data_IF_060070533627
#
_entry.id   IF_060070533627
#
_cell.length_a   1.000
_cell.length_b   1.000
_cell.length_c   1.000
_cell.angle_alpha   90.00
_cell.angle_beta   90.00
_cell.angle_gamma   90.00
#
_symmetry.space_group_name_H-M   'P 1'
#
loop_
_entity.id
_entity.type
_entity.pdbx_description
1 polymer ?
#
# COMPACT_ATOMS: atom_id res chain seq x y z
N UNK A 1 -10.08 8.98 -9.47
CA UNK A 1 -8.74 9.27 -9.46
C UNK A 1 -7.61 9.06 -10.38
N UNK A 2 -6.67 9.87 -10.84
CA UNK A 2 -5.71 9.57 -12.15
C UNK A 2 -4.89 8.56 -12.03
N UNK A 3 -4.41 7.30 -12.90
CA UNK A 3 -3.16 6.86 -12.70
C UNK A 3 -2.13 7.75 -12.37
N UNK A 4 -1.42 8.67 -12.70
CA UNK A 4 -0.40 9.63 -12.36
C UNK A 4 -0.28 9.48 -10.88
N UNK A 5 -1.09 10.11 -10.50
CA UNK A 5 -1.70 10.57 -9.12
C UNK A 5 -1.53 9.21 -7.83
N UNK A 6 -2.37 8.09 -8.41
CA UNK A 6 -1.86 6.78 -7.96
C UNK A 6 -0.48 6.25 -7.74
N UNK A 7 0.13 6.23 -8.90
CA UNK A 7 1.77 5.85 -8.43
C UNK A 7 1.99 6.60 -8.05
N UNK A 8 2.50 7.97 -7.82
CA UNK A 8 3.01 9.47 -7.61
C UNK A 8 2.52 8.79 -6.31
N UNK A 9 1.67 8.42 -5.88
CA UNK A 9 1.17 8.01 -3.92
C UNK A 9 2.11 7.41 -3.64
N UNK A 10 1.99 5.79 -4.40
CA UNK A 10 3.04 4.48 -4.44
C UNK A 10 4.23 4.59 -4.36
N UNK A 11 4.96 5.55 -4.66
CA UNK A 11 6.21 5.79 -5.24
C UNK A 11 6.66 6.72 -3.78
N UNK A 12 5.71 7.89 -3.53
CA UNK A 12 6.40 8.43 -2.76
C UNK A 12 6.03 7.89 -1.05
N UNK A 13 5.18 6.35 -0.91
CA UNK A 13 5.71 5.73 0.12
C UNK A 13 7.04 5.07 0.38
N UNK A 14 7.39 4.47 -1.17
CA UNK A 14 8.82 3.76 -1.10
C UNK A 14 9.44 4.67 -0.67
N UNK A 15 9.79 5.54 -1.41
CA UNK A 15 10.91 7.19 -1.41
C UNK A 15 11.02 6.96 -0.18
N UNK A 16 9.76 7.46 1.00
CA UNK A 16 10.45 7.87 2.17
C UNK A 16 10.16 7.07 3.39
N UNK A 17 9.98 5.80 3.12
CA UNK A 17 10.23 4.56 3.68
C UNK A 17 11.43 4.53 4.59
N UNK A 18 11.18 4.06 5.91
CA UNK A 18 12.62 3.76 6.61
C UNK A 18 13.60 3.46 6.29
N UNK A 19 14.95 3.64 5.78
CA UNK A 19 16.09 2.96 5.24
C UNK A 19 16.20 1.63 6.19
N UNK A 20 15.98 1.25 7.60
CA UNK A 20 15.75 0.46 8.06
C UNK A 20 15.17 -0.93 7.82
N UNK A 21 13.82 -0.38 7.03
CA UNK A 21 13.24 -1.91 6.68
C UNK A 21 13.63 -2.38 5.38
N UNK A 22 13.56 -4.07 5.32
CA UNK A 22 13.72 -4.27 4.34
C UNK A 22 12.80 -4.00 2.87
N UNK A 23 13.47 -4.54 1.76
CA UNK A 23 12.62 -4.30 0.22
C UNK A 23 11.20 -4.84 0.55
N UNK A 24 10.88 -5.86 1.27
CA UNK A 24 9.47 -6.51 1.46
C UNK A 24 9.03 -6.10 2.08
N UNK A 25 9.25 -5.19 3.44
CA UNK A 25 8.94 -4.35 4.20
C UNK A 25 8.22 -2.90 3.78
N UNK A 26 9.07 -2.60 3.18
CA UNK A 26 8.71 -1.05 2.08
C UNK A 26 7.63 -1.21 1.19
N UNK A 27 7.73 -2.89 0.34
CA UNK A 27 6.72 -3.15 -0.27
C UNK A 27 5.23 -3.47 0.54
N UNK A 28 5.20 -3.82 1.79
CA UNK A 28 4.31 -4.17 2.73
C UNK A 28 3.48 -2.77 2.97
N UNK A 29 4.47 -2.14 3.41
CA UNK A 29 4.18 -0.83 4.22
C UNK A 29 3.12 0.18 2.52
N UNK A 30 3.47 0.07 1.64
CA UNK A 30 3.42 0.62 0.34
C UNK A 30 2.34 0.78 -0.29
N UNK A 31 1.72 -0.52 -0.28
CA UNK A 31 0.51 -1.32 -0.33
C UNK A 31 -0.37 -1.51 0.47
N UNK A 32 -0.33 -1.19 2.18
CA UNK A 32 -1.12 -1.24 2.56
C UNK A 32 -1.56 0.19 3.11
N UNK A 33 -0.55 1.48 3.02
CA UNK A 33 -0.81 2.68 2.64
C UNK A 33 -1.78 3.35 1.56
N UNK A 34 -1.28 2.39 0.61
CA UNK A 34 -1.78 2.94 -0.68
C UNK A 34 -3.44 2.70 -0.94
N UNK A 35 -3.41 1.19 -0.44
CA UNK A 35 -5.05 0.91 -0.42
C UNK A 35 -5.92 1.89 0.97
N UNK A 36 -5.21 2.32 1.96
CA UNK A 36 -5.74 3.07 2.65
C UNK A 36 -6.30 4.45 2.31
N UNK A 37 -5.26 4.74 1.63
CA UNK A 37 -5.34 6.22 1.22
C UNK A 37 -6.55 6.55 -0.16
N UNK A 38 -6.50 5.07 -0.87
CA UNK A 38 -7.11 5.40 -2.26
C UNK A 38 -8.23 4.99 -2.17
N UNK A 39 -8.98 4.25 -1.00
CA UNK A 39 -10.49 3.94 -0.52
C UNK A 39 -10.78 4.87 0.44
N UNK A 40 -9.87 6.11 1.29
CA UNK A 40 -10.89 7.38 1.42
C UNK A 40 -10.89 8.00 0.35
N UNK A 41 -10.14 8.59 -0.42
CA UNK A 41 -10.47 8.60 -1.73
C UNK A 41 -11.61 8.50 -2.59
N UNK A 42 -12.61 7.26 -2.06
CA UNK A 42 -13.39 6.51 -2.68
C UNK A 42 -13.13 5.91 -4.22
N UNK A 43 -11.94 5.32 -4.19
CA UNK A 43 -11.98 4.69 -5.30
C UNK A 43 -12.08 3.05 -5.03
N UNK A 44 -12.74 2.81 -6.02
CA UNK A 44 -13.07 1.50 -5.98
C UNK A 44 -12.27 0.00 -6.04
N UNK A 45 -12.34 -1.04 -4.86
CA UNK A 45 -11.43 -2.01 -4.56
C UNK A 45 -11.45 -2.47 -5.75
N UNK A 46 -11.95 -2.74 -6.64
CA UNK A 46 -11.35 -3.48 -7.88
C UNK A 46 -10.73 -2.46 -8.52
N UNK A 47 -11.07 -1.48 -9.33
CA UNK A 47 -9.59 -0.42 -9.29
C UNK A 47 -8.20 -0.43 -8.90
N UNK A 48 -8.31 -0.32 -7.27
CA UNK A 48 -7.53 -0.32 -6.53
C UNK A 48 -6.42 -1.59 -6.48
N UNK A 49 -7.40 -2.66 -6.66
CA UNK A 49 -6.92 -4.14 -7.28
C UNK A 49 -5.85 -4.01 -8.52
N UNK A 50 -6.68 -3.94 -9.51
CA UNK A 50 -5.83 -4.05 -10.59
C UNK A 50 -4.87 -2.70 -11.03
N UNK A 51 -4.91 -1.57 -10.36
CA UNK A 51 -3.59 -0.67 -9.81
C UNK A 51 -2.49 -1.02 -9.56
N UNK A 52 -2.67 -2.05 -8.14
CA UNK A 52 -1.71 -2.53 -7.32
C UNK A 52 -1.07 -3.79 -8.47
N UNK A 53 -2.01 -4.57 -9.08
CA UNK A 53 -1.06 -5.80 -9.19
C UNK A 53 -0.94 -5.66 -10.82
N UNK A 54 -1.52 -4.85 -12.10
CA UNK A 54 -1.31 -4.46 -13.48
C UNK A 54 -0.47 -3.92 -13.66
N UNK A 55 -0.61 -2.25 -12.98
CA UNK A 55 0.44 -1.63 -12.75
C UNK A 55 1.41 -1.21 -12.54
N UNK A 56 1.28 -1.52 -10.98
CA UNK A 56 2.52 -1.54 -10.10
C UNK A 56 3.39 -2.90 -10.23
N UNK A 57 2.67 -4.30 -10.24
CA UNK A 57 3.60 -5.62 -10.26
C UNK A 57 3.50 -6.15 -9.18
N UNK A 58 2.79 -5.11 -8.14
CA UNK A 58 2.45 -6.13 -6.76
C UNK A 58 1.94 -7.29 -6.88
N UNK A 59 2.41 -8.39 -6.31
CA UNK A 59 2.36 -10.01 -6.11
C UNK A 59 0.38 -10.02 -5.66
N UNK A 60 -0.32 -10.31 -6.14
CA UNK A 60 -2.13 -10.63 -6.51
C UNK A 60 -2.07 -11.36 -4.56
N UNK A 61 -1.20 -11.93 -4.23
CA UNK A 61 -1.32 -12.80 -3.04
C UNK A 61 -0.95 -11.52 -2.22
N UNK A 62 -0.16 -10.92 -2.19
CA UNK A 62 0.30 -9.72 -1.07
C UNK A 62 -0.87 -8.52 -1.27
N UNK A 63 -1.41 -8.19 -2.58
CA UNK A 63 -2.67 -7.22 -2.26
C UNK A 63 -3.84 -7.67 -1.36
N UNK A 64 -4.20 -8.93 -1.97
CA UNK A 64 -5.41 -9.87 -1.52
C UNK A 64 -5.65 -10.26 0.14
N UNK A 65 -3.98 -10.31 0.69
CA UNK A 65 -3.87 -9.91 1.48
C UNK A 65 -4.57 -8.77 2.57
N UNK A 66 -4.07 -7.80 2.17
CA UNK A 66 -4.76 -6.40 2.83
C UNK A 66 -6.06 -5.71 1.82
N UNK A 67 -6.28 -5.72 1.18
CA UNK A 67 -7.78 -5.28 -0.12
C UNK A 67 -8.76 -4.98 0.90
N UNK A 68 -9.20 -6.25 1.81
CA UNK A 68 -10.29 -6.44 2.15
C UNK A 68 -10.41 -6.48 3.69
N UNK A 69 -9.31 -5.62 4.22
CA UNK A 69 -9.28 -5.37 5.61
C UNK A 69 -9.50 -3.60 5.57
N UNK A 70 -10.14 -3.77 7.23
CA UNK A 70 -10.82 -2.83 7.43
C UNK A 70 -9.40 -1.17 7.96
N UNK A 71 -10.13 -0.12 7.89
CA UNK A 71 -9.14 1.12 8.66
C UNK A 71 -7.54 0.82 9.10
N UNK A 72 -8.79 0.17 10.23
CA UNK A 72 -8.35 0.00 11.70
C UNK A 72 -6.83 -1.54 11.92
N UNK A 73 -7.52 -2.26 10.81
CA UNK A 73 -6.36 -3.39 10.80
C UNK A 73 -5.47 -2.84 9.55
N UNK A 74 -5.57 -2.18 8.25
CA UNK A 74 -4.37 -1.66 7.88
C UNK A 74 -3.42 -0.99 8.83
N UNK A 75 -3.89 0.30 8.80
CA UNK A 75 -3.25 1.13 10.35
C UNK A 75 -2.27 0.27 11.14
N UNK A 76 -2.87 -0.99 11.74
CA UNK A 76 -2.21 -1.83 12.59
C UNK A 76 -1.31 -2.72 11.99
N UNK A 77 -1.18 -2.91 10.01
CA UNK A 77 -0.27 -3.35 9.76
C UNK A 77 0.61 -2.88 9.50
N UNK A 78 0.28 -1.29 9.40
CA UNK A 78 1.73 -0.07 9.27
C UNK A 78 2.29 -0.11 10.08
N UNK A 79 1.62 0.18 11.45
CA UNK A 79 2.20 0.18 12.51
C UNK A 79 3.24 -0.97 12.76
N UNK A 80 2.80 -2.21 12.93
CA UNK A 80 3.99 -3.54 12.94
C UNK A 80 5.03 -3.34 11.79
N UNK A 81 4.89 -2.48 10.79
CA UNK A 81 6.15 -2.37 9.80
C UNK A 81 6.63 -1.12 9.92
N UNK A 82 6.38 -0.77 10.86
CA UNK A 82 6.85 1.14 11.56
C UNK A 82 7.93 0.15 12.82
N UNK A 83 7.62 -0.14 13.66
CA UNK A 83 7.87 -0.66 14.80
C UNK A 83 8.98 -1.74 14.63
N UNK A 84 9.62 -1.85 13.02
CA UNK A 84 10.65 -2.83 12.48
C UNK A 84 11.72 -1.75 12.62
N UNK A 85 10.91 -0.58 12.37
CA UNK A 85 12.06 0.46 11.95
C UNK A 85 13.19 1.49 13.06
N UNK A 86 12.30 1.52 14.31
CA UNK A 86 12.22 1.67 15.49
C UNK A 86 12.53 1.33 16.85
#
# INVERSE_FOLDING_TARGET
MNRTFMNGYYQGVVEVAPAALSAAHVEELAVTMTIQHLRHAGVPISTIHDFLTNDIGVTPRLVNRFINMSAAELEAAQARVLTIAF
#
